data_IF_503009290700
#
_entry.id   IF_503009290700
#
_cell.length_a   1.000
_cell.length_b   1.000
_cell.length_c   1.000
_cell.angle_alpha   90.00
_cell.angle_beta   90.00
_cell.angle_gamma   90.00
#
_symmetry.space_group_name_H-M   'P 1'
#
loop_
_entity.id
_entity.type
_entity.pdbx_description
1 polymer ?
#
# COMPACT_ATOMS: atom_id res chain seq x y z
N UNK A 1 -16.16 -18.49 -28.42
CA UNK A 1 -17.14 -17.64 -27.52
C UNK A 1 -16.68 -16.15 -28.17
N UNK A 2 -17.47 -15.37 -26.78
CA UNK A 2 -17.68 -13.86 -27.37
C UNK A 2 -16.47 -13.43 -26.62
N UNK A 3 -15.75 -12.50 -26.78
CA UNK A 3 -14.67 -11.59 -26.46
C UNK A 3 -15.27 -10.09 -25.77
N UNK A 4 -16.60 -9.54 -26.66
CA UNK A 4 -17.11 -8.71 -26.16
C UNK A 4 -17.48 -8.73 -24.27
N UNK A 5 -17.35 -9.53 -23.88
CA UNK A 5 -18.40 -9.75 -22.18
C UNK A 5 -16.93 -9.08 -21.69
N UNK A 6 -17.17 -8.55 -20.79
CA UNK A 6 -16.68 -7.63 -19.80
C UNK A 6 -16.76 -8.14 -18.55
N UNK A 7 -16.03 -9.39 -17.49
CA UNK A 7 -16.87 -9.65 -16.30
C UNK A 7 -16.88 -8.26 -15.89
N UNK A 8 -17.92 -9.11 -14.63
CA UNK A 8 -18.85 -7.81 -13.94
C UNK A 8 -17.52 -7.49 -12.64
N UNK A 9 -17.07 -5.95 -12.78
CA UNK A 9 -16.40 -5.77 -11.14
C UNK A 9 -17.08 -6.43 -10.35
N UNK A 10 -16.16 -6.81 -9.10
CA UNK A 10 -16.58 -7.39 -8.08
C UNK A 10 -16.81 -5.70 -7.12
N UNK A 11 -17.74 -6.20 -6.47
CA UNK A 11 -18.19 -4.46 -5.47
C UNK A 11 -17.12 -5.18 -4.20
N UNK A 12 -16.40 -3.66 -3.90
CA UNK A 12 -15.46 -3.48 -3.15
C UNK A 12 -16.30 -4.31 -1.63
N UNK A 13 -15.80 -5.03 -0.81
CA UNK A 13 -15.91 -5.91 0.39
C UNK A 13 -15.76 -4.78 1.59
N UNK A 14 -16.80 -4.41 2.14
CA UNK A 14 -16.26 -3.08 2.98
C UNK A 14 -16.21 -4.48 4.74
N UNK A 15 -15.65 -3.88 5.49
CA UNK A 15 -14.93 -4.41 6.51
C UNK A 15 -16.07 -4.48 7.36
N UNK A 16 -16.57 -5.25 8.35
CA UNK A 16 -17.97 -5.16 8.99
C UNK A 16 -17.96 -4.65 10.50
N UNK A 17 -16.52 -4.29 11.03
CA UNK A 17 -15.97 -4.11 12.43
C UNK A 17 -15.41 -2.47 12.07
N UNK A 18 -14.94 -2.57 10.74
CA UNK A 18 -14.53 -0.79 10.90
C UNK A 18 -15.03 -0.05 9.75
N UNK A 19 -15.70 -0.50 9.03
CA UNK A 19 -16.85 -0.04 7.66
C UNK A 19 -15.75 0.37 6.73
N UNK A 20 -14.63 0.44 6.65
CA UNK A 20 -13.59 0.38 5.66
C UNK A 20 -13.21 -0.51 4.48
N UNK A 21 -12.96 0.10 3.54
CA UNK A 21 -13.28 -0.93 2.62
C UNK A 21 -11.13 -1.03 1.66
N UNK A 22 -10.82 -0.07 2.66
CA UNK A 22 -8.84 -0.86 2.50
C UNK A 22 -8.59 -1.95 3.46
N UNK A 23 -9.45 -2.23 4.71
CA UNK A 23 -8.99 -3.28 5.73
C UNK A 23 -9.29 -4.74 5.04
N UNK A 24 -10.18 -4.98 3.93
CA UNK A 24 -10.34 -6.43 3.34
C UNK A 24 -9.14 -6.24 2.56
N UNK A 25 -8.84 -5.62 1.79
CA UNK A 25 -7.55 -5.53 0.94
C UNK A 25 -6.20 -5.91 1.43
N UNK A 26 -6.15 -5.28 2.73
CA UNK A 26 -5.08 -5.75 3.40
C UNK A 26 -4.92 -6.85 3.94
N UNK A 27 -6.25 -7.64 4.23
CA UNK A 27 -6.10 -8.95 5.50
C UNK A 27 -5.73 -9.58 3.90
N UNK A 28 -6.80 -9.61 2.37
CA UNK A 28 -6.15 -10.14 1.43
C UNK A 28 -4.67 -10.21 0.94
N UNK A 29 -4.29 -9.50 1.18
CA UNK A 29 -2.99 -8.98 1.09
C UNK A 29 -2.14 -9.52 1.84
N UNK A 30 -1.96 -9.86 2.80
CA UNK A 30 -1.33 -10.71 4.04
C UNK A 30 -1.17 -11.82 3.92
N UNK A 31 -2.51 -12.50 3.54
CA UNK A 31 -2.95 -13.98 3.90
C UNK A 31 -1.96 -14.50 3.15
N UNK A 32 -1.42 -15.94 3.23
CA UNK A 32 -1.18 -16.78 3.13
C UNK A 32 -1.88 -18.37 2.85
N UNK A 33 -1.43 -19.14 1.89
CA UNK A 33 -2.29 -20.33 1.85
C UNK A 33 -3.94 -20.28 1.93
N UNK A 34 -4.20 -19.09 2.00
CA UNK A 34 -6.24 -19.35 2.25
C UNK A 34 -6.54 -18.99 3.73
N UNK A 35 -5.27 -18.77 4.45
CA UNK A 35 -5.69 -18.17 5.90
C UNK A 35 -6.15 -17.15 6.41
N UNK A 36 -7.72 -17.19 5.85
CA UNK A 36 -7.75 -15.64 6.12
C UNK A 36 -8.21 -14.98 7.45
N UNK A 37 -8.62 -15.88 8.42
CA UNK A 37 -8.68 -15.67 10.24
C UNK A 37 -8.03 -15.42 10.58
N UNK A 38 -6.68 -16.35 10.39
CA UNK A 38 -5.27 -15.80 10.82
C UNK A 38 -4.77 -14.39 10.37
N UNK A 39 -5.01 -14.19 9.33
CA UNK A 39 -4.95 -12.53 8.57
C UNK A 39 -5.61 -11.52 9.27
N UNK A 40 -7.02 -11.43 9.58
CA UNK A 40 -7.81 -10.71 9.77
C UNK A 40 -7.77 -10.70 11.70
N UNK A 41 -7.28 -11.82 12.06
CA UNK A 41 -6.66 -11.32 13.73
C UNK A 41 -5.30 -10.75 13.41
N UNK A 42 -4.43 -10.64 12.73
CA UNK A 42 -2.89 -10.07 12.82
C UNK A 42 -3.91 -8.73 12.53
N UNK A 43 -3.94 -8.26 11.91
CA UNK A 43 -5.02 -6.82 11.15
C UNK A 43 -5.94 -6.48 12.73
N UNK A 44 -6.62 -7.07 13.39
CA UNK A 44 -7.46 -6.71 14.19
C UNK A 44 -6.49 -6.22 15.39
N UNK A 45 -5.69 -7.64 15.81
CA UNK A 45 -4.60 -7.31 16.69
C UNK A 45 -4.22 -5.85 16.69
N UNK A 46 -3.49 -6.03 15.48
CA UNK A 46 -2.46 -4.53 14.92
C UNK A 46 -3.62 -3.10 15.34
N UNK A 47 -4.57 -3.29 14.85
CA UNK A 47 -5.68 -1.84 14.92
C UNK A 47 -5.61 -1.64 16.73
N UNK A 48 -5.97 -2.95 17.16
CA UNK A 48 -6.27 -2.64 18.91
C UNK A 48 -5.32 -2.20 19.73
N UNK A 49 -4.03 -2.89 19.19
CA UNK A 49 -2.69 -2.00 19.53
C UNK A 49 -2.75 -0.33 19.45
N UNK A 50 -3.35 -0.02 17.62
CA UNK A 50 -3.15 1.48 17.69
C UNK A 50 -4.15 2.28 18.74
N UNK A 51 -5.53 1.44 19.41
CA UNK A 51 -6.16 1.87 20.08
C UNK A 51 -6.22 2.18 21.31
N UNK A 52 -4.86 1.36 21.90
CA UNK A 52 -4.31 1.34 22.76
C UNK A 52 -3.35 2.57 23.42
N UNK A 53 -2.70 2.69 22.57
CA UNK A 53 -1.53 4.00 22.30
C UNK A 53 -2.00 5.53 22.21
N UNK A 54 -2.77 5.51 21.03
CA UNK A 54 -3.54 6.81 20.93
C UNK A 54 -4.99 7.08 21.50
N UNK A 55 -4.91 8.32 21.54
CA UNK A 55 -6.15 8.80 22.39
C UNK A 55 -7.48 8.88 20.75
N UNK A 56 -6.66 8.60 19.15
CA UNK A 56 -7.34 9.20 18.33
C UNK A 56 -8.13 8.46 18.35
N UNK A 57 -8.99 7.84 16.68
CA UNK A 57 -9.77 6.97 16.69
C UNK A 57 -8.61 5.99 15.82
N UNK A 58 -8.66 4.61 16.08
CA UNK A 58 -7.82 4.35 15.35
C UNK A 58 -8.02 3.75 13.88
N UNK A 59 -8.88 4.21 13.21
CA UNK A 59 -9.47 4.18 11.80
C UNK A 59 -8.60 5.23 11.44
N UNK A 60 -8.70 5.95 12.02
CA UNK A 60 -8.28 7.48 10.91
C UNK A 60 -6.74 7.83 11.25
N UNK A 61 -6.28 7.30 11.82
CA UNK A 61 -4.82 6.99 12.24
C UNK A 61 -4.27 6.06 11.16
N UNK A 62 -4.54 4.42 11.13
CA UNK A 62 -4.92 3.69 9.67
C UNK A 62 -4.85 4.29 8.31
N UNK A 63 -6.03 5.27 8.03
CA UNK A 63 -6.09 6.13 7.08
C UNK A 63 -5.49 7.09 6.81
N UNK A 64 -4.93 8.08 7.49
CA UNK A 64 -4.00 8.97 7.75
C UNK A 64 -2.23 7.96 6.92
N UNK A 65 -1.91 7.33 8.00
CA UNK A 65 -0.87 6.18 7.63
C UNK A 65 -1.10 5.63 6.06
N UNK A 66 -2.22 5.19 6.07
CA UNK A 66 -1.85 5.02 4.60
C UNK A 66 -2.02 5.75 3.46
N UNK A 67 -2.88 7.13 3.44
CA UNK A 67 -2.51 8.33 2.49
C UNK A 67 -0.85 8.88 2.80
N UNK A 68 -0.33 8.75 3.85
CA UNK A 68 1.03 9.24 3.26
C UNK A 68 2.12 8.41 3.13
N UNK A 69 1.48 6.90 2.88
CA UNK A 69 2.23 6.14 2.15
C UNK A 69 2.12 5.69 0.90
N UNK A 70 0.96 6.18 0.35
CA UNK A 70 0.03 6.50 -1.11
C UNK A 70 1.63 7.30 -1.86
N UNK A 71 1.93 7.13 -2.98
CA UNK A 71 2.61 7.50 -4.00
C UNK A 71 1.82 8.07 -4.86
N UNK A 72 2.57 9.90 -5.61
CA UNK A 72 1.65 9.98 -6.43
C UNK A 72 1.67 10.02 -8.00
N UNK A 73 3.41 9.45 -7.60
CA UNK A 73 4.36 9.36 -9.30
C UNK A 73 4.91 7.82 -8.74
N UNK A 74 5.41 7.27 -10.35
CA UNK A 74 5.98 6.25 -10.03
C UNK A 74 6.82 6.11 -11.48
N UNK A 75 8.20 5.14 -11.41
CA UNK A 75 8.79 4.81 -12.87
C UNK A 75 8.27 4.01 -13.44
N UNK A 76 8.45 3.56 -15.20
CA UNK A 76 8.40 2.96 -15.80
C UNK A 76 9.42 2.88 -16.75
N UNK A 77 9.58 1.50 -16.82
CA UNK A 77 10.48 1.26 -17.87
C UNK A 77 9.91 1.30 -19.68
N UNK A 78 10.12 2.01 -20.18
CA UNK A 78 9.71 1.96 -21.55
C UNK A 78 11.01 2.08 -22.70
N UNK A 79 11.18 0.83 -23.87
CA UNK A 79 11.89 1.10 -24.72
C UNK A 79 11.14 1.60 -26.17
N UNK A 80 12.45 2.82 -26.34
CA UNK A 80 12.41 3.60 -27.23
C UNK A 80 13.70 3.21 -28.47
N UNK A 81 13.61 2.75 -29.39
CA UNK A 81 14.43 3.09 -30.60
C UNK A 81 15.81 1.95 -30.16
N UNK A 82 15.23 0.94 -29.25
CA UNK A 82 16.34 -0.21 -28.58
C UNK A 82 16.86 0.21 -27.37
N UNK A 83 17.08 1.24 -27.09
CA UNK A 83 17.10 1.91 -25.57
C UNK A 83 15.77 1.89 -24.80
N UNK A 84 16.42 1.52 -23.24
CA UNK A 84 14.96 1.31 -22.42
C UNK A 84 15.22 2.64 -21.78
N UNK A 85 14.29 3.15 -21.22
CA UNK A 85 14.31 4.50 -20.40
C UNK A 85 13.36 4.11 -19.51
N UNK A 86 13.67 5.09 -18.54
CA UNK A 86 13.31 5.41 -17.01
C UNK A 86 11.82 6.46 -17.13
N UNK A 87 10.63 5.50 -17.42
CA UNK A 87 9.56 7.08 -17.84
C UNK A 87 8.74 7.38 -16.42
N UNK A 88 9.03 8.12 -15.91
CA UNK A 88 7.89 8.92 -14.73
C UNK A 88 6.64 8.94 -15.27
N UNK A 89 5.60 8.65 -14.43
CA UNK A 89 4.33 8.42 -14.75
C UNK A 89 3.53 8.73 -13.64
N UNK A 90 2.25 9.46 -13.30
CA UNK A 90 1.35 9.46 -12.44
C UNK A 90 0.55 8.87 -12.06
N UNK A 91 0.49 8.11 -11.20
CA UNK A 91 -0.22 7.21 -10.11
C UNK A 91 -1.76 7.25 -10.26
N UNK A 92 -2.59 6.22 -10.93
CA UNK A 92 -4.08 6.70 -10.43
C UNK A 92 -4.31 5.94 -9.43
N UNK A 93 -5.08 6.75 -8.58
CA UNK A 93 -5.69 6.02 -7.29
C UNK A 93 -6.25 4.98 -6.86
N UNK A 94 -6.63 4.14 -7.38
CA UNK A 94 -6.83 2.57 -7.43
C UNK A 94 -5.31 2.00 -7.39
N UNK A 95 -4.45 2.19 -8.20
CA UNK A 95 -3.11 1.62 -8.17
C UNK A 95 -2.21 2.37 -7.02
N UNK A 96 -2.39 3.52 -6.53
CA UNK A 96 -1.31 3.87 -5.70
C UNK A 96 -1.90 3.70 -4.15
N UNK A 97 -2.94 3.08 -3.93
CA UNK A 97 -3.67 2.04 -3.00
C UNK A 97 -3.27 1.11 -2.62
N UNK A 98 -2.91 0.15 -3.96
CA UNK A 98 -2.61 -0.95 -4.43
C UNK A 98 -0.86 -0.99 -3.87
N UNK A 99 -0.36 -0.40 -4.16
CA UNK A 99 1.15 -0.05 -4.00
C UNK A 99 1.65 0.55 -2.81
N UNK A 100 0.68 1.27 -2.01
CA UNK A 100 0.86 1.58 -0.26
C UNK A 100 0.41 0.40 0.43
N UNK A 101 -0.24 -0.49 0.36
CA UNK A 101 -0.54 -1.71 0.62
C UNK A 101 0.22 -2.71 1.09
N UNK A 102 0.87 -3.03 -0.65
CA UNK A 102 1.85 -3.68 -1.09
C UNK A 102 3.58 -3.29 0.11
N UNK A 103 3.78 -2.53 -0.25
CA UNK A 103 4.83 -1.63 0.61
C UNK A 103 4.80 -1.73 1.89
N UNK A 104 3.50 -1.62 2.65
CA UNK A 104 3.46 -1.43 3.97
C UNK A 104 3.57 -3.30 4.57
N UNK A 105 3.14 -4.12 3.97
CA UNK A 105 3.46 -5.66 3.96
C UNK A 105 4.58 -5.88 4.03
N UNK A 106 5.82 -5.53 2.65
CA UNK A 106 6.84 -6.32 2.31
C UNK A 106 8.17 -5.52 3.66
N UNK A 107 7.48 -4.15 3.93
CA UNK A 107 8.30 -3.68 5.28
C UNK A 107 8.18 -3.98 6.55
N UNK A 108 6.41 -4.25 6.94
CA UNK A 108 6.37 -4.70 7.94
C UNK A 108 6.98 -6.48 8.22
N UNK A 109 6.88 -7.09 6.85
CA UNK A 109 7.98 -8.56 6.69
C UNK A 109 9.34 -8.07 7.64
N UNK A 110 9.79 -7.37 7.01
CA UNK A 110 11.53 -6.94 7.05
C UNK A 110 11.54 -6.59 8.34
N UNK A 111 10.78 -6.46 9.05
CA UNK A 111 10.88 -5.65 10.77
C UNK A 111 11.41 -6.76 12.02
N UNK A 112 12.28 -6.68 12.52
CA UNK A 112 12.97 -7.72 13.55
C UNK A 112 11.72 -8.12 14.91
N UNK A 113 10.62 -7.42 15.07
CA UNK A 113 9.45 -7.48 15.80
C UNK A 113 9.27 -9.34 15.58
N UNK A 114 8.61 -9.80 16.89
CA UNK A 114 8.46 -11.62 17.04
C UNK A 114 7.06 -11.70 16.44
N UNK A 115 5.66 -10.85 16.65
CA UNK A 115 4.57 -10.83 15.78
C UNK A 115 4.30 -10.20 14.90
N UNK A 116 3.80 -10.80 13.71
CA UNK A 116 3.53 -9.95 12.95
C UNK A 116 2.31 -8.30 13.18
N UNK A 117 1.42 -9.07 14.11
CA UNK A 117 0.80 -8.02 14.35
C UNK A 117 1.53 -6.70 14.97
N UNK A 118 2.84 -6.85 15.51
CA UNK A 118 3.45 -5.65 16.43
C UNK A 118 4.78 -5.04 15.12
N UNK A 119 4.61 -5.90 13.95
CA UNK A 119 5.38 -5.10 12.60
C UNK A 119 4.72 -4.66 12.07
N UNK A 120 3.09 -4.81 12.12
CA UNK A 120 2.09 -4.19 10.98
C UNK A 120 1.68 -2.86 12.51
N UNK A 121 1.63 -2.95 13.69
CA UNK A 121 1.70 -1.70 14.26
C UNK A 121 2.48 -0.87 14.21
N UNK A 122 3.72 -1.15 14.47
CA UNK A 122 4.37 -0.49 14.67
C UNK A 122 5.04 0.22 13.07
N UNK A 123 4.77 0.01 12.06
CA UNK A 123 5.18 0.17 10.60
C UNK A 123 3.81 1.20 10.16
N UNK A 124 2.46 0.84 10.54
CA UNK A 124 1.34 2.00 10.77
C UNK A 124 1.64 3.13 11.77
N UNK A 125 2.40 3.04 12.62
CA UNK A 125 2.43 3.85 13.48
C UNK A 125 3.77 5.12 12.76
N UNK A 126 4.81 4.45 12.37
CA UNK A 126 5.72 5.19 12.57
C UNK A 126 5.14 5.72 10.58
N UNK A 127 4.67 5.35 10.08
CA UNK A 127 4.06 5.87 9.27
C UNK A 127 3.46 6.81 8.99
N UNK A 128 2.43 6.92 9.80
CA UNK A 128 1.10 8.22 10.87
C UNK A 128 2.28 9.41 11.05
N UNK A 129 3.81 8.84 11.69
CA UNK A 129 4.25 9.89 11.88
C UNK A 129 5.31 10.45 10.42
N UNK A 130 4.80 10.17 9.16
CA UNK A 130 5.80 10.08 8.33
C UNK A 130 7.26 9.83 9.02
N UNK A 131 7.33 9.05 9.28
CA UNK A 131 8.75 7.90 9.30
C UNK A 131 8.51 6.03 8.67
N UNK A 132 9.84 5.52 8.84
CA UNK A 132 9.97 4.20 8.15
C UNK A 132 10.24 3.98 7.36
N UNK A 133 10.37 2.90 6.87
CA UNK A 133 11.12 2.26 6.21
C UNK A 133 9.90 2.58 4.51
N UNK A 134 8.67 2.07 5.40
CA UNK A 134 7.80 2.69 3.69
C UNK A 134 7.76 3.97 3.37
N UNK A 135 7.89 4.68 4.29
CA UNK A 135 8.10 6.26 4.00
C UNK A 135 9.21 6.69 3.07
N UNK A 136 10.15 6.38 3.43
CA UNK A 136 11.58 6.06 2.76
C UNK A 136 11.52 5.88 1.55
N UNK A 137 10.30 4.60 0.93
CA UNK A 137 10.37 3.59 0.19
C UNK A 137 9.60 4.77 -0.97
N UNK A 138 9.33 5.61 -0.74
CA UNK A 138 8.01 5.93 -1.44
C UNK A 138 8.92 7.80 -1.49
N UNK A 139 9.56 8.12 -1.01
CA UNK A 139 10.34 8.95 -1.24
C UNK A 139 11.61 8.67 -2.34
N UNK A 140 12.14 7.31 -2.03
CA UNK A 140 13.10 7.32 -3.13
C UNK A 140 12.41 6.98 -4.69
N UNK A 141 11.21 6.43 -4.68
CA UNK A 141 10.32 6.19 -5.57
C UNK A 141 10.36 7.84 -6.47
N UNK A 142 9.70 8.89 -5.19
CA UNK A 142 9.59 10.10 -5.72
C UNK A 142 11.14 10.36 -6.18
N UNK A 143 12.28 10.24 -5.69
CA UNK A 143 13.40 10.93 -6.14
C UNK A 143 13.90 10.57 -7.76
N UNK A 144 13.37 9.05 -7.52
CA UNK A 144 13.74 8.63 -8.85
C UNK A 144 12.71 8.95 -10.11
N UNK A 145 11.83 9.18 -10.05
CA UNK A 145 10.86 10.12 -10.95
C UNK A 145 11.01 11.35 -11.33
N UNK A 146 11.68 12.27 -10.34
CA UNK A 146 12.31 13.39 -10.43
C UNK A 146 13.45 13.74 -11.18
N UNK A 147 14.57 12.53 -11.12
CA UNK A 147 15.72 12.29 -11.66
C UNK A 147 15.41 11.57 -12.93
N UNK A 148 14.24 11.19 -13.18
CA UNK A 148 14.19 10.71 -14.81
C UNK A 148 13.13 11.62 -15.48
N UNK A 149 12.91 13.28 -14.81
CA UNK A 149 11.88 13.93 -15.50
C UNK A 149 12.15 14.87 -17.20
N UNK A 150 13.21 14.54 -17.35
CA UNK A 150 13.51 14.69 -18.54
C UNK A 150 13.06 13.74 -19.70
N UNK A 151 12.74 12.57 -19.03
CA UNK A 151 12.13 11.60 -20.12
C UNK A 151 10.72 11.27 -20.14
N UNK A 152 9.99 12.55 -19.44
CA UNK A 152 8.41 12.53 -19.29
C UNK A 152 7.71 12.83 -20.97
N UNK A 153 8.36 13.30 -21.71
CA UNK A 153 8.03 13.20 -22.98
C UNK A 153 7.69 11.95 -23.90
N UNK A 154 8.40 10.47 -23.34
CA UNK A 154 7.95 9.53 -23.72
C UNK A 154 7.04 8.60 -23.48
N UNK A 155 5.90 9.64 -22.33
CA UNK A 155 4.89 9.31 -22.06
C UNK A 155 3.43 9.00 -23.19
N UNK A 156 3.53 7.98 -23.52
CA UNK A 156 2.20 7.73 -24.32
C UNK A 156 1.49 6.41 -23.96
#
# INVERSE_FOLDING_TARGET
MSRKRKAPKNLPVVDPKYKSSIIPKLINSIMYDGKKTVAEKIIYDAIDKIKSKSKDEPITIFNEAINNIKPSVEVRSRRVGGATYQVPVEVKANRSQALAIRWLIDASRKRKDKKMSDKIFNEIYDAYQNRGSVIKKKEDTHKMAESNKAFAHFRW
#
